data_IF_473118295203
#
_entry.id   IF_473118295203
#
_cell.length_a   1.000
_cell.length_b   1.000
_cell.length_c   1.000
_cell.angle_alpha   90.00
_cell.angle_beta   90.00
_cell.angle_gamma   90.00
#
_symmetry.space_group_name_H-M   'P 1'
#
loop_
_entity.id
_entity.type
_entity.pdbx_description
1 polymer ?
#
# COMPACT_ATOMS: atom_id res chain seq x y z
N UNK A 1 33.57 28.20 -2.98
CA UNK A 1 33.63 27.40 -2.12
C UNK A 1 32.25 27.20 -1.32
N UNK A 2 31.80 28.41 -0.55
CA UNK A 2 30.70 28.10 0.42
C UNK A 2 29.37 28.24 -0.42
N UNK A 3 28.97 28.85 -1.34
CA UNK A 3 28.04 29.30 -2.21
C UNK A 3 27.74 27.74 -2.58
N UNK A 4 28.63 27.21 -3.42
CA UNK A 4 28.40 25.57 -3.84
C UNK A 4 27.78 24.69 -2.79
N UNK A 5 28.27 24.52 -1.84
CA UNK A 5 28.04 24.11 -0.38
C UNK A 5 26.83 24.11 -0.13
N UNK A 6 26.39 25.54 0.05
CA UNK A 6 25.23 25.48 0.65
C UNK A 6 23.99 25.20 -0.27
N UNK A 7 24.47 25.35 -1.62
CA UNK A 7 23.51 24.97 -2.61
C UNK A 7 23.05 23.54 -2.70
N UNK A 8 24.26 23.05 -2.53
CA UNK A 8 24.22 21.57 -2.90
C UNK A 8 23.10 21.03 -0.99
N UNK A 9 24.14 21.45 -0.20
CA UNK A 9 22.84 21.41 1.13
C UNK A 9 21.54 21.77 0.94
N UNK A 10 20.99 22.74 0.34
CA UNK A 10 19.62 22.81 -0.28
C UNK A 10 18.85 21.81 -1.17
N UNK A 11 19.42 21.52 -1.93
CA UNK A 11 19.40 20.13 -2.64
C UNK A 11 19.27 18.96 -2.14
N UNK A 12 20.31 18.77 -1.30
CA UNK A 12 19.96 17.81 -0.37
C UNK A 12 18.53 17.61 0.38
N UNK A 13 18.29 18.75 1.04
CA UNK A 13 17.69 19.13 1.77
C UNK A 13 15.85 18.86 1.42
N UNK A 14 15.78 19.49 0.40
CA UNK A 14 14.33 19.08 -0.96
C UNK A 14 14.12 17.59 -0.87
N UNK A 15 15.76 17.29 -1.40
CA UNK A 15 15.13 15.75 -1.99
C UNK A 15 15.01 14.98 -0.49
N UNK A 16 15.55 15.04 0.59
CA UNK A 16 15.12 14.55 1.85
C UNK A 16 13.89 14.71 2.60
N UNK A 17 13.36 16.17 2.27
CA UNK A 17 11.65 16.47 2.72
C UNK A 17 10.68 16.18 1.66
N UNK A 18 11.41 15.45 0.54
CA UNK A 18 10.22 14.90 -0.23
C UNK A 18 10.54 13.37 -0.13
N UNK A 19 11.36 12.57 0.25
CA UNK A 19 11.49 11.34 0.52
C UNK A 19 10.64 10.97 1.84
N UNK A 20 10.97 12.07 2.71
CA UNK A 20 10.02 11.71 4.18
C UNK A 20 8.47 11.99 3.84
N UNK A 21 7.61 12.70 2.91
CA UNK A 21 6.58 12.81 2.78
C UNK A 21 5.83 12.12 1.88
N UNK A 22 6.95 11.68 1.24
CA UNK A 22 6.03 10.86 -0.28
C UNK A 22 5.57 9.56 0.26
N UNK A 23 5.79 8.49 1.65
CA UNK A 23 5.06 7.35 2.16
C UNK A 23 3.87 7.30 2.39
N UNK A 24 3.58 8.90 3.20
CA UNK A 24 1.96 9.76 3.48
C UNK A 24 1.35 9.78 2.46
N UNK A 25 1.95 10.28 1.30
CA UNK A 25 0.65 10.80 0.10
C UNK A 25 0.59 9.84 -1.07
N UNK A 26 0.02 9.09 -1.23
CA UNK A 26 -0.73 8.19 -1.84
C UNK A 26 -1.61 7.65 -2.52
N UNK A 27 -2.23 7.78 -3.92
CA UNK A 27 -3.81 7.18 -3.89
C UNK A 27 -3.91 5.57 -4.15
N UNK A 28 -4.69 4.96 -3.48
CA UNK A 28 -4.71 3.55 -3.83
C UNK A 28 -6.07 3.16 -3.80
N UNK A 29 -6.43 2.09 -5.35
CA UNK A 29 -7.82 1.71 -5.99
C UNK A 29 -7.08 0.16 -5.72
N UNK A 30 -8.01 -0.61 -5.64
CA UNK A 30 -7.81 -2.18 -5.39
C UNK A 30 -8.49 -2.28 -6.97
N UNK A 31 -8.15 -2.75 -7.69
CA UNK A 31 -8.87 -3.29 -9.11
C UNK A 31 -9.01 -4.64 -9.04
N UNK A 32 -10.53 -5.23 -9.26
CA UNK A 32 -11.07 -6.53 -9.67
C UNK A 32 -9.77 -7.22 -9.78
N UNK A 33 -9.39 -6.97 -11.29
CA UNK A 33 -8.49 -8.23 -11.69
C UNK A 33 -7.14 -8.29 -10.71
N UNK A 34 -7.03 -7.22 -10.31
CA UNK A 34 -5.39 -7.45 -9.04
C UNK A 34 -5.85 -8.03 -8.00
N UNK A 35 -7.37 -8.27 -7.40
CA UNK A 35 -7.43 -8.66 -6.39
C UNK A 35 -7.88 -10.48 -6.93
N UNK A 36 -8.22 -10.88 -7.55
CA UNK A 36 -8.71 -11.95 -8.37
C UNK A 36 -7.28 -12.87 -8.84
N UNK A 37 -6.62 -12.18 -9.06
CA UNK A 37 -5.06 -12.43 -9.07
C UNK A 37 -4.56 -13.21 -7.99
N UNK A 38 -4.59 -12.13 -7.23
CA UNK A 38 -4.35 -12.46 -5.63
C UNK A 38 -4.48 -13.51 -4.63
N UNK A 39 -5.91 -13.61 -4.96
CA UNK A 39 -6.61 -14.57 -4.50
C UNK A 39 -6.13 -15.86 -5.21
N UNK A 40 -6.11 -16.27 -6.43
CA UNK A 40 -5.70 -17.31 -7.11
C UNK A 40 -4.34 -17.66 -6.28
N UNK A 41 -3.21 -16.51 -6.37
CA UNK A 41 -1.68 -16.53 -6.06
C UNK A 41 -1.15 -16.96 -4.37
N UNK A 42 -2.25 -16.64 -3.56
CA UNK A 42 -2.57 -16.93 -2.42
C UNK A 42 -3.55 -18.34 -2.03
N UNK A 43 -4.09 -18.71 -3.21
CA UNK A 43 -4.78 -19.58 -2.58
C UNK A 43 -6.21 -19.53 -1.33
N UNK A 44 -6.67 -18.37 -1.67
CA UNK A 44 -7.76 -17.95 -0.35
C UNK A 44 -9.03 -19.15 -0.76
N UNK A 45 -9.20 -19.74 0.53
CA UNK A 45 -10.08 -20.65 0.35
C UNK A 45 -11.53 -20.25 1.41
N UNK A 46 -11.32 -18.63 1.74
CA UNK A 46 -12.38 -18.12 2.01
C UNK A 46 -12.90 -17.30 1.07
N UNK A 47 -14.41 -17.33 1.38
CA UNK A 47 -15.17 -17.10 0.34
C UNK A 47 -15.79 -15.34 1.55
N UNK A 48 -15.93 -15.60 2.42
CA UNK A 48 -15.92 -14.53 3.15
C UNK A 48 -15.33 -13.38 3.08
N UNK A 49 -14.01 -13.89 3.00
CA UNK A 49 -12.62 -12.60 3.15
C UNK A 49 -12.94 -12.16 1.70
N UNK A 50 -13.33 -13.06 0.39
CA UNK A 50 -13.33 -12.17 -0.38
C UNK A 50 -14.22 -11.37 -0.95
N UNK A 51 -15.61 -11.73 -0.64
CA UNK A 51 -17.09 -11.20 -0.39
C UNK A 51 -16.76 -9.51 0.61
N UNK A 52 -16.16 -9.66 1.53
CA UNK A 52 -16.04 -8.49 2.43
C UNK A 52 -14.83 -7.64 2.00
N UNK A 53 -13.91 -8.06 0.67
CA UNK A 53 -12.72 -7.31 0.67
C UNK A 53 -13.34 -6.50 -1.05
N UNK A 54 -14.32 -7.29 -1.73
CA UNK A 54 -15.14 -6.69 -2.57
C UNK A 54 -16.06 -6.04 -2.49
N UNK A 55 -16.69 -5.72 -1.47
CA UNK A 55 -17.65 -5.21 -1.04
C UNK A 55 -17.23 -3.77 -0.46
N UNK A 56 -16.32 -3.85 0.26
CA UNK A 56 -15.33 -2.93 1.25
C UNK A 56 -14.01 -2.27 0.56
N UNK A 57 -12.96 -3.04 -0.06
CA UNK A 57 -11.98 -2.56 -0.70
C UNK A 57 -12.19 -2.30 -2.15
N UNK A 58 -12.62 -3.20 -3.02
CA UNK A 58 -12.05 -3.19 -4.18
C UNK A 58 -13.28 -2.32 -4.83
N UNK A 59 -12.26 -1.57 -6.05
CA UNK A 59 -13.39 -0.31 -6.84
C UNK A 59 -13.45 0.78 -5.53
N UNK A 60 -12.76 1.00 -4.22
CA UNK A 60 -12.50 2.67 -3.28
C UNK A 60 -11.49 3.14 -3.46
N UNK A 61 -12.04 4.30 -3.85
CA UNK A 61 -10.22 4.96 -3.82
C UNK A 61 -9.91 4.94 -2.33
N UNK A 62 -8.44 5.38 -1.97
CA UNK A 62 -8.15 5.41 -0.60
C UNK A 62 -6.80 6.58 -0.36
N UNK A 63 -7.12 7.66 0.28
CA UNK A 63 -5.91 8.32 0.69
C UNK A 63 -5.21 7.68 1.45
N UNK A 64 -3.83 7.78 1.18
CA UNK A 64 -2.44 7.13 1.69
C UNK A 64 -3.26 5.26 2.29
N UNK A 65 -2.02 4.47 2.40
CA UNK A 65 -2.38 3.31 3.46
C UNK A 65 -3.03 3.04 4.69
N UNK A 66 -3.32 3.76 5.30
CA UNK A 66 -3.71 3.96 6.10
C UNK A 66 -4.88 3.68 6.29
N UNK A 67 -5.99 3.95 5.64
CA UNK A 67 -7.35 3.78 5.22
C UNK A 67 -7.79 2.69 4.68
N UNK A 68 -6.70 2.32 3.88
CA UNK A 68 -7.10 0.66 2.93
C UNK A 68 -6.79 -0.29 4.21
N UNK A 69 -5.57 -0.41 4.71
CA UNK A 69 -5.19 -0.76 6.32
C UNK A 69 -6.08 -0.86 7.05
N UNK A 70 -6.59 0.19 7.40
CA UNK A 70 -8.11 0.02 8.75
C UNK A 70 -9.12 -0.83 7.95
N UNK A 71 -9.39 -0.62 6.66
CA UNK A 71 -10.25 -1.66 6.27
C UNK A 71 -9.99 -3.37 5.83
N UNK A 72 -9.16 -3.24 5.35
CA UNK A 72 -8.81 -4.32 5.04
C UNK A 72 -8.08 -5.50 6.28
N UNK A 73 -8.09 -4.68 7.14
CA UNK A 73 -7.73 -5.62 8.52
C UNK A 73 -9.18 -5.56 9.54
N UNK A 74 -10.33 -4.86 9.13
CA UNK A 74 -11.41 -4.99 9.41
C UNK A 74 -12.05 -5.92 8.70
N UNK A 75 -11.87 -5.90 7.41
CA UNK A 75 -13.18 -7.39 6.87
C UNK A 75 -12.54 -8.63 6.73
N UNK A 76 -10.57 -8.41 7.01
CA UNK A 76 -10.06 -10.02 7.53
C UNK A 76 -10.87 -10.68 8.68
N UNK A 77 -10.69 -9.28 9.93
CA UNK A 77 -10.84 -9.76 11.25
C UNK A 77 -12.79 -10.12 11.18
N UNK A 78 -13.54 -9.54 10.52
CA UNK A 78 -14.98 -9.89 10.39
C UNK A 78 -14.95 -11.40 9.62
N UNK A 79 -14.60 -11.67 8.59
CA UNK A 79 -14.64 -12.95 8.14
C UNK A 79 -13.76 -14.03 8.45
N UNK A 80 -12.40 -14.08 9.56
CA UNK A 80 -11.88 -15.00 10.58
C UNK A 80 -13.07 -15.41 11.64
N UNK A 81 -13.72 -14.23 12.16
CA UNK A 81 -14.53 -14.30 13.35
C UNK A 81 -15.48 -15.18 13.14
N UNK A 82 -15.97 -14.83 12.13
CA UNK A 82 -17.58 -15.79 11.30
C UNK A 82 -16.80 -17.24 11.28
N UNK A 83 -15.53 -17.87 10.48
CA UNK A 83 -15.26 -19.10 10.28
C UNK A 83 -15.05 -19.75 11.75
N UNK A 84 -14.20 -18.82 12.62
CA UNK A 84 -14.21 -19.71 13.69
C UNK A 84 -14.92 -20.06 14.64
N UNK A 85 -16.42 -18.81 14.48
CA UNK A 85 -17.75 -19.23 14.94
C UNK A 85 -18.03 -20.73 13.96
N UNK A 86 -18.25 -20.75 13.12
CA UNK A 86 -18.50 -21.85 12.35
C UNK A 86 -18.01 -23.31 12.44
N UNK A 87 -16.69 -23.25 13.07
CA UNK A 87 -15.69 -23.95 13.50
C UNK A 87 -14.86 -23.92 11.97
N UNK A 88 -15.22 -23.31 11.15
CA UNK A 88 -14.11 -23.94 9.51
C UNK A 88 -12.80 -23.36 9.40
N UNK A 89 -12.20 -23.72 10.36
CA UNK A 89 -10.45 -23.27 10.61
C UNK A 89 -9.63 -23.05 9.53
N UNK A 90 -9.88 -24.27 8.23
CA UNK A 90 -9.60 -24.15 7.15
C UNK A 90 -9.33 -23.08 6.15
N UNK A 91 -10.71 -22.45 6.55
CA UNK A 91 -11.17 -21.17 5.62
C UNK A 91 -10.19 -19.83 6.89
N UNK A 92 -10.09 -19.77 7.61
CA UNK A 92 -9.40 -18.97 8.63
C UNK A 92 -7.60 -18.60 7.93
N UNK A 93 -7.75 -17.55 7.61
CA UNK A 93 -6.79 -16.56 7.05
C UNK A 93 -5.58 -16.15 8.20
N UNK A 94 -4.81 -16.82 8.74
CA UNK A 94 -3.61 -16.68 9.46
C UNK A 94 -2.53 -15.26 8.64
N UNK A 95 -2.33 -14.89 8.03
CA UNK A 95 -1.68 -13.74 7.35
C UNK A 95 -2.33 -12.58 8.41
N UNK A 96 -1.79 -11.65 9.07
CA UNK A 96 -1.61 -10.45 9.99
C UNK A 96 -2.24 -9.67 9.39
N UNK A 97 -3.14 -9.16 9.71
CA UNK A 97 -4.02 -7.88 8.90
C UNK A 97 -3.07 -6.82 8.09
N UNK A 98 -1.62 -6.45 8.84
CA UNK A 98 -1.00 -5.58 8.30
C UNK A 98 -0.06 -6.23 7.28
N UNK A 99 -0.10 -7.35 6.94
CA UNK A 99 0.83 -7.86 6.01
C UNK A 99 -0.07 -8.07 5.18
N UNK A 100 -1.54 -8.33 5.12
CA UNK A 100 -2.49 -8.63 3.97
C UNK A 100 -2.92 -7.29 3.61
N UNK A 101 -2.67 -6.00 4.59
CA UNK A 101 -2.99 -4.59 4.07
C UNK A 101 -1.75 -4.30 2.95
N UNK A 102 -0.21 -4.63 3.59
CA UNK A 102 0.63 -4.31 2.86
C UNK A 102 0.38 -5.13 1.20
N UNK A 103 0.38 -6.36 1.08
CA UNK A 103 -0.35 -7.57 -0.14
C UNK A 103 -0.79 -6.38 -0.79
N UNK A 104 -2.21 -6.13 -0.74
CA UNK A 104 -3.20 -5.85 -1.48
C UNK A 104 -2.99 -4.18 -1.72
N UNK A 105 -2.09 -3.56 -0.85
CA UNK A 105 -1.50 -1.77 -0.90
C UNK A 105 -0.76 -1.97 -1.83
N UNK A 106 0.37 -2.74 -2.31
CA UNK A 106 1.64 -2.74 -3.31
C UNK A 106 0.65 -3.41 -4.53
N UNK A 107 -0.23 -3.53 -4.82
CA UNK A 107 -1.02 -4.21 -5.74
C UNK A 107 -1.89 -3.04 -6.07
N UNK A 108 -2.14 -1.99 -5.24
CA UNK A 108 -3.39 -1.31 -5.19
C UNK A 108 -2.62 0.69 -5.31
N UNK A 109 -1.20 1.10 -5.92
CA UNK A 109 -0.89 2.20 -5.68
C UNK A 109 -1.36 2.43 -7.21
N UNK A 110 -1.85 3.72 -7.20
CA UNK A 110 -2.27 4.53 -8.36
C UNK A 110 -1.79 5.94 -8.34
N UNK A 111 -2.20 6.79 -9.39
CA UNK A 111 -2.15 8.07 -9.57
C UNK A 111 -0.68 8.50 -9.65
N UNK A 112 -0.10 9.73 -9.62
CA UNK A 112 1.13 10.53 -10.42
C UNK A 112 2.31 9.50 -9.61
N UNK A 113 2.55 9.23 -8.32
CA UNK A 113 3.38 8.44 -7.92
C UNK A 113 3.66 7.34 -8.18
N UNK A 114 2.76 6.63 -8.83
CA UNK A 114 2.71 4.82 -9.09
C UNK A 114 3.36 4.80 -10.51
N UNK A 115 3.12 6.01 -11.50
CA UNK A 115 2.71 6.05 -13.17
C UNK A 115 4.46 6.79 -13.51
N UNK A 116 5.17 7.41 -12.10
CA UNK A 116 6.53 8.00 -12.69
C UNK A 116 7.70 7.34 -11.36
N UNK A 117 7.45 6.30 -11.34
CA UNK A 117 8.70 5.87 -10.55
C UNK A 117 10.16 5.94 -10.26
N UNK A 118 10.27 6.44 -11.78
CA UNK A 118 11.40 7.10 -12.12
C UNK A 118 11.97 8.38 -11.21
N UNK A 119 10.97 9.43 -11.76
CA UNK A 119 10.97 10.59 -11.46
C UNK A 119 10.82 10.87 -9.83
N UNK A 120 9.82 10.09 -9.19
CA UNK A 120 10.03 10.04 -8.04
C UNK A 120 11.31 9.04 -7.06
N UNK A 121 12.05 8.45 -7.91
CA UNK A 121 13.19 8.02 -7.56
C UNK A 121 14.31 9.43 -7.87
N UNK A 122 14.24 9.40 -8.55
CA UNK A 122 15.21 10.92 -9.06
C UNK A 122 15.16 12.22 -7.97
N UNK A 123 13.84 12.40 -7.89
CA UNK A 123 13.41 13.20 -6.89
C UNK A 123 13.69 13.28 -5.47
N UNK A 124 13.67 11.80 -4.84
CA UNK A 124 13.64 11.54 -3.74
C UNK A 124 15.31 11.29 -3.60
N UNK A 125 15.73 10.77 -3.90
CA UNK A 125 17.29 9.72 -4.32
C UNK A 125 18.18 10.52 -5.00
N UNK A 126 17.86 10.97 -6.40
CA UNK A 126 18.62 11.59 -6.95
C UNK A 126 19.02 13.19 -7.11
N UNK A 127 18.11 13.76 -6.08
CA UNK A 127 18.54 15.43 -5.57
C UNK A 127 19.26 14.96 -4.69
N UNK A 128 18.93 14.33 -3.66
CA UNK A 128 20.07 13.57 -2.74
C UNK A 128 21.47 13.39 -2.83
N UNK A 129 21.60 12.81 -3.76
CA UNK A 129 23.00 12.47 -4.34
C UNK A 129 23.55 13.60 -5.09
N UNK A 130 23.20 14.65 -5.99
CA UNK A 130 23.49 15.70 -6.66
C UNK A 130 23.78 16.48 -5.70
N UNK A 131 23.39 16.98 -4.24
CA UNK A 131 23.36 17.72 -3.03
C UNK A 131 24.66 17.45 -2.30
N UNK A 132 24.82 15.78 -1.84
CA UNK A 132 25.37 15.76 -1.12
C UNK A 132 27.09 16.25 -1.33
#
# INVERSE_FOLDING_TARGET
MKTIKYSGLVVFLIGLGIFTILPLIGAYRLDQSNFDDIVKDKDFNSELFVEEINNNVVGKEFNGMMGLSAEVKKSLNQANAQHRENKEYDKVIYTSGKDMAALLGKASGTGFIAQNKGVMWFLTFGLGIIGA
#
